data_IF_261344858943
#
_entry.id   IF_261344858943
#
_cell.length_a   1.000
_cell.length_b   1.000
_cell.length_c   1.000
_cell.angle_alpha   90.00
_cell.angle_beta   90.00
_cell.angle_gamma   90.00
#
_symmetry.space_group_name_H-M   'P 1'
#
loop_
_entity.id
_entity.type
_entity.pdbx_description
1 polymer ?
#
# COMPACT_ATOMS: atom_id res chain seq x y z
N UNK A 1 4.82 -5.11 -7.76
CA UNK A 1 3.76 -5.35 -6.95
C UNK A 1 4.00 -6.69 -6.03
N UNK A 2 3.75 -7.84 -6.97
CA UNK A 2 3.50 -8.99 -6.49
C UNK A 2 4.84 -9.72 -5.59
N UNK A 3 5.55 -9.38 -5.80
CA UNK A 3 6.89 -9.39 -5.35
C UNK A 3 7.25 -8.81 -3.80
N UNK A 4 6.67 -7.98 -4.01
CA UNK A 4 6.44 -7.07 -2.38
C UNK A 4 5.66 -7.52 -1.51
N UNK A 5 4.91 -8.24 -1.45
CA UNK A 5 3.94 -8.99 -0.71
C UNK A 5 4.39 -9.91 -0.47
N UNK A 6 5.17 -10.76 -1.62
CA UNK A 6 5.88 -12.30 -1.53
C UNK A 6 7.09 -12.37 -0.36
N UNK A 7 8.01 -12.03 -0.55
CA UNK A 7 9.25 -11.47 0.06
C UNK A 7 9.29 -10.83 1.72
N UNK A 8 7.97 -10.83 1.87
CA UNK A 8 8.09 -9.40 3.09
C UNK A 8 7.50 -10.41 4.24
N UNK A 9 7.54 -11.60 5.04
CA UNK A 9 7.15 -12.32 5.77
C UNK A 9 8.29 -12.57 7.07
N UNK A 10 9.51 -12.44 6.36
CA UNK A 10 10.65 -13.32 7.56
C UNK A 10 11.00 -11.79 8.40
N UNK A 11 10.57 -10.97 8.93
CA UNK A 11 11.60 -10.57 9.88
C UNK A 11 11.07 -9.37 10.69
N UNK A 12 9.83 -9.81 11.54
CA UNK A 12 8.98 -9.03 12.52
C UNK A 12 8.71 -9.76 13.63
N UNK A 13 9.59 -9.32 14.82
CA UNK A 13 10.40 -10.20 16.31
C UNK A 13 8.94 -10.56 17.09
N UNK A 14 7.65 -10.22 16.32
CA UNK A 14 6.41 -11.03 16.91
C UNK A 14 5.82 -12.72 16.92
N UNK A 15 6.47 -12.83 18.25
CA UNK A 15 5.20 -14.25 17.82
C UNK A 15 4.34 -14.53 17.04
N UNK A 16 3.14 -13.75 17.22
CA UNK A 16 2.41 -13.97 16.23
C UNK A 16 2.09 -14.21 14.33
N UNK A 17 3.59 -13.60 14.40
CA UNK A 17 4.37 -13.62 13.16
C UNK A 17 4.94 -14.96 12.85
N UNK A 18 5.84 -15.43 14.07
CA UNK A 18 6.02 -16.85 14.28
C UNK A 18 4.98 -18.23 14.15
N UNK A 19 4.25 -17.83 14.50
CA UNK A 19 2.90 -18.43 14.61
C UNK A 19 2.55 -19.26 13.24
N UNK A 20 2.38 -17.56 11.76
CA UNK A 20 2.39 -17.69 10.14
C UNK A 20 3.63 -18.35 9.93
N UNK A 21 4.46 -18.61 10.12
CA UNK A 21 5.43 -19.69 9.68
C UNK A 21 6.49 -20.75 10.05
N UNK A 22 5.52 -22.01 10.05
CA UNK A 22 5.83 -23.05 10.19
C UNK A 22 6.46 -23.51 8.05
N UNK A 23 8.19 -23.75 8.52
CA UNK A 23 8.43 -24.32 7.21
C UNK A 23 8.67 -23.22 6.10
N UNK A 24 9.65 -23.06 5.63
CA UNK A 24 10.11 -21.88 4.68
C UNK A 24 9.41 -22.51 3.47
N UNK A 25 8.75 -21.94 2.52
CA UNK A 25 7.99 -21.93 0.88
C UNK A 25 6.78 -21.09 1.03
N UNK A 26 7.01 -20.28 -0.62
CA UNK A 26 6.10 -19.41 -0.55
C UNK A 26 4.54 -19.82 -0.78
N UNK A 27 4.16 -19.43 0.79
CA UNK A 27 2.56 -19.61 0.78
C UNK A 27 1.81 -19.06 -0.63
N UNK A 28 0.61 -19.81 -0.85
CA UNK A 28 -0.10 -19.20 -1.55
C UNK A 28 -0.59 -17.76 -1.02
N UNK A 29 -0.51 -16.83 -2.11
CA UNK A 29 -0.98 -15.22 -1.70
C UNK A 29 -2.34 -15.58 -0.56
N UNK A 30 -3.34 -16.12 -1.18
CA UNK A 30 -4.62 -16.44 -0.28
C UNK A 30 -4.11 -16.69 1.17
N UNK A 31 -3.47 -17.39 1.61
CA UNK A 31 -2.51 -17.96 2.96
C UNK A 31 -2.13 -16.40 3.50
N UNK A 32 -1.01 -16.10 2.98
CA UNK A 32 -0.48 -14.70 3.43
C UNK A 32 -1.74 -13.66 3.38
N UNK A 33 -2.47 -13.35 2.72
CA UNK A 33 -3.67 -12.33 2.93
C UNK A 33 -4.19 -12.99 3.94
N UNK A 34 -5.23 -14.12 4.18
CA UNK A 34 -5.48 -14.34 5.49
C UNK A 34 -4.90 -14.58 7.10
N UNK A 35 -3.60 -14.66 7.04
CA UNK A 35 -2.51 -14.31 8.03
C UNK A 35 -2.28 -12.79 8.24
N UNK A 36 -2.35 -11.82 7.68
CA UNK A 36 -2.10 -10.35 7.58
C UNK A 36 -3.70 -9.86 7.94
N UNK A 37 -5.02 -10.60 7.49
CA UNK A 37 -6.07 -10.19 8.19
C UNK A 37 -6.56 -10.52 9.49
N UNK A 38 -5.82 -11.76 9.54
CA UNK A 38 -5.67 -12.01 11.36
C UNK A 38 -4.84 -11.06 11.92
N UNK A 39 -3.96 -11.10 11.96
CA UNK A 39 -2.50 -10.05 12.58
C UNK A 39 -3.47 -8.76 12.75
N UNK A 40 -3.98 -8.32 11.59
CA UNK A 40 -4.76 -6.92 12.25
C UNK A 40 -6.03 -6.95 13.18
N UNK A 41 -6.83 -8.02 12.87
CA UNK A 41 -7.64 -8.40 13.67
C UNK A 41 -7.13 -8.47 15.13
N UNK A 42 -6.55 -9.21 15.58
CA UNK A 42 -5.75 -10.07 16.48
C UNK A 42 -4.88 -9.11 17.32
N UNK A 43 -3.96 -8.12 16.84
CA UNK A 43 -2.84 -7.68 17.26
C UNK A 43 -2.87 -6.01 17.32
N UNK A 44 -3.88 -5.39 16.11
CA UNK A 44 -4.23 -4.05 16.54
C UNK A 44 -5.49 -3.92 16.79
N UNK A 45 -5.13 -2.09 17.55
CA UNK A 45 -6.73 -1.41 17.97
C UNK A 45 -7.02 -0.20 17.85
N UNK A 46 -8.25 0.31 18.06
CA UNK A 46 -8.06 1.55 17.71
C UNK A 46 -7.81 2.02 16.30
N UNK A 47 -7.61 3.34 16.38
CA UNK A 47 -7.31 3.86 15.15
C UNK A 47 -6.20 2.57 13.59
N UNK A 48 -5.44 2.40 14.62
CA UNK A 48 -4.63 1.21 13.70
C UNK A 48 -5.24 0.28 12.70
N UNK A 49 -6.17 -0.40 13.31
CA UNK A 49 -6.96 -1.44 12.76
C UNK A 49 -8.13 -0.99 11.92
N UNK A 50 -8.35 0.29 12.87
CA UNK A 50 -9.46 0.58 11.78
C UNK A 50 -9.02 0.95 10.01
N UNK A 51 -7.55 1.84 10.58
CA UNK A 51 -7.20 2.07 9.20
C UNK A 51 -6.93 1.16 8.15
N UNK A 52 -6.47 0.10 8.67
CA UNK A 52 -5.03 -1.66 8.44
C UNK A 52 -6.09 -2.69 7.67
N UNK A 53 -7.36 -2.56 8.34
CA UNK A 53 -8.25 -3.80 8.14
C UNK A 53 -8.78 -3.19 6.61
N UNK A 54 -9.38 -2.27 6.53
CA UNK A 54 -9.96 -1.95 5.00
C UNK A 54 -8.99 -2.05 3.54
N UNK A 55 -7.75 -2.10 3.86
CA UNK A 55 -6.60 -2.22 3.43
C UNK A 55 -6.44 -3.49 2.61
N UNK A 56 -6.36 -4.00 3.97
CA UNK A 56 -6.02 -5.84 3.80
C UNK A 56 -7.35 -6.70 2.80
N UNK A 57 -8.74 -5.70 3.50
CA UNK A 57 -9.76 -6.30 2.75
C UNK A 57 -9.97 -5.93 1.25
N UNK A 58 -9.54 -4.71 0.58
CA UNK A 58 -9.12 -4.38 -0.03
C UNK A 58 -8.37 -5.05 -1.61
N UNK A 59 -6.78 -5.78 -0.63
CA UNK A 59 -6.41 -6.54 -1.47
C UNK A 59 -6.61 -7.84 -1.48
N UNK A 60 -7.16 -8.56 -0.87
CA UNK A 60 -8.33 -9.84 -0.47
C UNK A 60 -9.16 -9.88 -1.37
N UNK A 61 -10.07 -8.85 -1.68
CA UNK A 61 -11.16 -8.62 -2.62
C UNK A 61 -10.49 -8.60 -4.11
N UNK A 62 -9.78 -7.82 -4.07
CA UNK A 62 -8.82 -7.44 -6.04
C UNK A 62 -8.21 -9.07 -5.91
N UNK A 63 -7.51 -9.52 -5.34
CA UNK A 63 -6.63 -10.35 -5.18
C UNK A 63 -7.93 -12.27 -5.65
N UNK A 64 -9.09 -11.82 -5.36
CA UNK A 64 -10.18 -13.04 -4.59
C UNK A 64 -10.73 -13.09 -6.69
N UNK A 65 -10.98 -10.84 -7.35
CA UNK A 65 -11.50 -11.44 -8.21
C UNK A 65 -10.86 -11.49 -9.34
N UNK A 66 -9.34 -11.38 -9.40
CA UNK A 66 -8.62 -11.95 -10.53
C UNK A 66 -7.89 -13.46 -10.68
N UNK A 67 -8.57 -13.98 -9.20
CA UNK A 67 -8.43 -15.59 -9.35
C UNK A 67 -9.16 -16.50 -9.93
N UNK A 68 -10.28 -15.80 -9.48
CA UNK A 68 -11.82 -16.10 -10.08
C UNK A 68 -11.67 -16.57 -11.21
N UNK A 69 -11.61 -17.44 -11.93
CA UNK A 69 -11.68 -17.85 -13.91
C UNK A 69 -12.76 -17.62 -14.47
N UNK A 70 -13.89 -17.22 -13.45
CA UNK A 70 -15.63 -17.08 -14.20
C UNK A 70 -15.83 -15.67 -13.72
N UNK A 71 -14.93 -14.51 -13.48
CA UNK A 71 -15.35 -13.31 -12.97
C UNK A 71 -14.64 -12.27 -14.34
N UNK A 72 -15.67 -11.28 -14.36
CA UNK A 72 -14.82 -10.12 -15.15
C UNK A 72 -13.89 -9.71 -14.66
N UNK A 73 -13.52 -9.52 -13.82
CA UNK A 73 -12.19 -9.02 -13.52
C UNK A 73 -11.00 -9.93 -13.72
N UNK A 74 -11.06 -11.68 -13.72
CA UNK A 74 -10.22 -12.34 -13.99
C UNK A 74 -10.40 -12.06 -15.48
N UNK A 75 -10.85 -11.94 -16.13
CA UNK A 75 -11.19 -11.79 -17.80
C UNK A 75 -10.52 -9.96 -18.14
N UNK A 76 -10.61 -9.37 -18.01
CA UNK A 76 -9.90 -8.01 -18.04
C UNK A 76 -8.45 -8.07 -17.64
N UNK A 77 -8.33 -8.24 -16.41
CA UNK A 77 -6.72 -8.42 -15.98
C UNK A 77 -6.11 -9.85 -17.00
N UNK A 78 -6.74 -10.68 -17.48
CA UNK A 78 -5.83 -11.95 -18.18
C UNK A 78 -5.67 -11.10 -19.37
N UNK A 79 -6.51 -9.89 -19.85
CA UNK A 79 -6.19 -9.20 -21.43
C UNK A 79 -5.30 -8.35 -21.00
N UNK A 80 -5.00 -7.82 -20.18
CA UNK A 80 -4.46 -6.56 -19.54
C UNK A 80 -2.73 -6.92 -18.82
N UNK A 81 -2.73 -8.05 -18.19
CA UNK A 81 -1.52 -8.14 -17.44
C UNK A 81 0.06 -8.51 -18.34
N UNK A 82 0.00 -8.84 -19.36
CA UNK A 82 0.86 -8.76 -20.86
C UNK A 82 1.91 -7.60 -20.40
N UNK A 83 0.47 -6.48 -20.91
CA UNK A 83 1.41 -4.93 -20.92
C UNK A 83 1.58 -4.42 -19.32
N UNK A 84 1.08 -4.28 -18.64
CA UNK A 84 1.08 -4.50 -16.65
C UNK A 84 2.05 -4.66 -16.58
N UNK A 85 2.83 -6.16 -16.86
CA UNK A 85 4.38 -6.34 -16.68
C UNK A 85 5.35 -6.22 -17.34
N UNK A 86 5.17 -5.32 -18.83
CA UNK A 86 6.33 -4.90 -19.40
C UNK A 86 6.38 -3.29 -19.03
N UNK A 87 6.23 -2.74 -18.07
CA UNK A 87 5.95 -1.45 -17.46
C UNK A 87 6.28 -1.36 -16.27
N UNK A 88 6.59 -2.92 -15.58
CA UNK A 88 7.18 -3.43 -14.02
C UNK A 88 7.88 -2.76 -13.66
N UNK A 89 8.97 -2.37 -14.18
CA UNK A 89 10.04 -1.55 -13.39
C UNK A 89 9.73 -0.12 -13.39
N UNK A 90 8.73 0.58 -14.06
CA UNK A 90 8.98 2.08 -14.04
C UNK A 90 7.34 1.98 -12.83
N UNK A 91 6.57 0.87 -12.82
CA UNK A 91 5.52 0.62 -12.03
C UNK A 91 6.41 0.94 -10.41
N UNK A 92 7.28 -0.48 -10.61
CA UNK A 92 8.20 -0.70 -9.05
C UNK A 92 9.02 1.01 -8.56
N UNK A 93 9.13 1.65 -9.58
CA UNK A 93 10.34 2.64 -9.23
C UNK A 93 8.95 3.70 -8.43
N UNK A 94 7.75 4.14 -8.85
CA UNK A 94 7.08 4.61 -8.93
C UNK A 94 6.49 4.24 -6.92
N UNK A 95 6.73 2.72 -6.51
CA UNK A 95 6.23 2.25 -5.55
C UNK A 95 7.20 2.40 -4.18
N UNK A 96 8.82 3.05 -5.04
CA UNK A 96 9.73 2.76 -4.00
C UNK A 96 9.53 4.14 -3.81
N UNK A 97 9.40 5.11 -4.74
CA UNK A 97 9.51 6.91 -4.64
C UNK A 97 8.08 7.18 -3.50
N UNK A 98 7.41 6.15 -3.15
CA UNK A 98 6.08 6.14 -2.71
C UNK A 98 6.50 5.72 -0.94
N UNK A 99 7.20 4.04 -0.83
CA UNK A 99 7.61 3.88 0.45
C UNK A 99 8.72 4.78 0.76
N UNK A 100 9.70 5.68 0.28
CA UNK A 100 10.17 6.48 0.41
C UNK A 100 10.14 7.96 0.87
N UNK A 101 8.94 8.29 0.13
CA UNK A 101 7.93 9.34 1.14
C UNK A 101 7.36 9.01 2.29
N UNK A 102 6.37 8.12 2.09
CA UNK A 102 5.99 7.72 3.90
C UNK A 102 7.23 7.55 4.62
N UNK A 103 8.06 6.85 4.45
CA UNK A 103 8.70 6.49 5.48
C UNK A 103 9.68 7.86 5.67
N UNK A 104 9.76 8.84 4.99
CA UNK A 104 10.15 10.36 5.25
C UNK A 104 8.78 10.75 5.95
N UNK A 105 8.30 10.88 5.94
CA UNK A 105 6.86 11.90 6.98
C UNK A 105 6.84 10.57 7.79
N UNK A 106 7.17 9.30 8.07
CA UNK A 106 7.03 8.64 9.76
C UNK A 106 8.41 9.03 10.34
N UNK A 107 9.99 9.68 10.05
CA UNK A 107 10.76 9.83 10.61
C UNK A 107 10.91 11.13 10.68
N UNK A 108 10.53 12.12 9.85
CA UNK A 108 10.78 13.43 9.79
C UNK A 108 9.82 14.41 10.11
N UNK A 109 8.15 14.04 9.95
CA UNK A 109 7.24 14.95 10.27
C UNK A 109 6.88 15.11 11.94
N UNK A 110 5.67 15.92 11.97
CA UNK A 110 5.44 15.89 13.35
C UNK A 110 4.19 14.73 13.44
N UNK A 111 4.11 13.99 14.64
CA UNK A 111 3.50 12.60 14.40
C UNK A 111 1.95 13.26 14.00
N UNK A 112 1.41 14.13 14.39
CA UNK A 112 0.28 14.74 13.74
C UNK A 112 -0.02 14.81 12.51
N UNK A 113 1.28 15.05 11.83
CA UNK A 113 1.24 15.57 10.47
C UNK A 113 1.54 14.19 9.63
N UNK A 114 2.03 13.16 10.36
CA UNK A 114 2.00 12.06 9.24
C UNK A 114 1.49 11.56 8.08
N UNK A 115 0.05 11.44 8.59
CA UNK A 115 -0.81 11.23 7.77
C UNK A 115 -1.51 12.11 6.62
N UNK A 116 -0.92 13.26 6.77
CA UNK A 116 -0.99 14.48 5.32
C UNK A 116 -0.39 14.13 4.80
N UNK A 117 1.21 14.11 4.78
CA UNK A 117 2.36 13.89 3.96
C UNK A 117 1.87 12.32 2.98
N UNK A 118 0.97 11.33 4.39
CA UNK A 118 1.10 10.25 3.69
C UNK A 118 -0.24 10.20 2.66
N UNK A 119 -1.17 10.99 2.92
CA UNK A 119 -2.29 11.54 1.71
C UNK A 119 -2.27 11.35 0.53
N UNK A 120 -0.81 12.56 0.80
CA UNK A 120 -0.31 13.22 -0.73
C UNK A 120 0.45 12.27 -1.29
N UNK A 121 1.30 12.13 -0.88
CA UNK A 121 2.54 10.58 -1.03
C UNK A 121 1.93 9.69 -1.97
N UNK A 122 0.54 9.45 -1.33
CA UNK A 122 -0.47 7.97 -2.29
C UNK A 122 -1.05 8.69 -3.41
N UNK A 123 -1.21 9.65 -3.79
CA UNK A 123 -1.62 10.46 -4.99
C UNK A 123 -0.85 10.89 -5.98
N UNK A 124 0.86 10.96 -4.93
CA UNK A 124 2.13 11.55 -5.90
C UNK A 124 2.34 9.81 -6.40
N UNK A 125 1.97 8.43 -6.06
CA UNK A 125 1.91 7.26 -6.59
C UNK A 125 1.44 7.27 -7.50
N UNK A 126 -0.03 7.13 -7.49
CA UNK A 126 -1.44 6.88 -8.54
C UNK A 126 -0.50 7.78 -10.03
N UNK A 127 -0.36 9.65 -9.80
CA UNK A 127 0.10 9.94 -10.61
C UNK A 127 1.34 9.87 -11.53
N UNK A 128 2.40 9.04 -10.74
CA UNK A 128 3.63 8.41 -11.32
C UNK A 128 3.38 6.83 -12.41
N UNK A 129 2.37 6.27 -11.38
CA UNK A 129 1.84 5.31 -11.99
C UNK A 129 1.17 5.58 -13.50
N UNK A 130 0.70 6.23 -13.82
CA UNK A 130 -0.49 6.77 -14.83
C UNK A 130 0.42 6.89 -15.75
N UNK A 131 1.45 7.46 -16.24
CA UNK A 131 2.37 7.53 -17.56
C UNK A 131 3.00 6.31 -17.90
N UNK A 132 3.72 5.52 -17.18
CA UNK A 132 4.14 4.04 -17.54
C UNK A 132 2.82 3.26 -17.82
N UNK A 133 1.73 3.46 -17.37
CA UNK A 133 0.38 3.01 -17.78
C UNK A 133 -0.16 3.20 -19.30
N UNK A 134 0.44 4.50 -19.93
CA UNK A 134 -0.15 4.76 -21.23
C UNK A 134 0.14 4.04 -21.86
N UNK A 135 1.11 3.14 -22.73
CA UNK A 135 0.86 2.07 -23.50
C UNK A 135 0.17 1.12 -23.26
N UNK A 136 -0.53 1.14 -22.24
CA UNK A 136 -1.48 -0.19 -21.36
C UNK A 136 -3.19 0.48 -21.59
N UNK A 137 -3.49 1.22 -21.90
CA UNK A 137 -4.87 1.87 -22.53
C UNK A 137 -5.60 1.07 -23.54
N UNK A 138 -5.29 0.95 -24.16
CA UNK A 138 -6.12 -0.44 -25.27
C UNK A 138 -6.39 -1.67 -24.80
N UNK A 139 -5.39 -2.05 -24.00
CA UNK A 139 -5.68 -3.10 -22.82
C UNK A 139 -6.56 -2.96 -22.07
N UNK A 140 -6.83 -2.18 -21.39
CA UNK A 140 -7.54 -1.26 -20.47
C UNK A 140 -7.16 -1.80 -18.94
N UNK A 141 -5.33 -1.56 -19.04
CA UNK A 141 -3.90 -2.36 -18.35
C UNK A 141 -4.45 -1.24 -17.28
N UNK A 142 -4.04 0.49 -17.90
CA UNK A 142 -4.14 1.92 -17.28
C UNK A 142 -5.19 1.47 -16.50
N UNK A 143 -5.82 1.60 -16.32
CA UNK A 143 -7.65 1.52 -15.74
C UNK A 143 -7.67 0.61 -14.42
N UNK A 144 -7.47 -0.61 -15.24
CA UNK A 144 -7.41 -1.88 -14.22
C UNK A 144 -6.09 -1.64 -12.90
N UNK A 145 -5.01 -1.48 -13.02
CA UNK A 145 -3.87 -1.20 -12.14
C UNK A 145 -4.35 0.00 -11.38
N UNK A 146 -5.00 1.19 -11.76
CA UNK A 146 -4.95 2.52 -11.37
C UNK A 146 -6.18 2.17 -10.33
N UNK A 147 -7.16 1.87 -10.70
CA UNK A 147 -8.11 1.08 -9.85
C UNK A 147 -8.23 0.05 -9.23
N UNK A 148 -6.93 -0.91 -9.18
CA UNK A 148 -6.78 -1.86 -7.66
C UNK A 148 -6.13 -0.92 -7.03
N UNK A 149 -4.66 0.11 -7.55
CA UNK A 149 -4.01 1.59 -6.09
C UNK A 149 -5.29 1.92 -5.67
N UNK A 150 -6.09 2.38 -6.34
CA UNK A 150 -6.91 2.93 -5.35
C UNK A 150 -8.06 2.28 -4.96
N UNK A 151 -8.40 1.13 -4.81
CA UNK A 151 -9.33 0.45 -4.59
C UNK A 151 -8.96 -0.35 -3.18
N UNK A 152 -7.39 -0.27 -3.30
CA UNK A 152 -6.77 -0.90 -1.77
C UNK A 152 -6.89 -0.03 -0.97
N UNK A 153 -6.93 1.50 -1.15
CA UNK A 153 -6.80 2.30 -0.05
C UNK A 153 -7.88 3.23 0.01
N UNK A 154 -8.70 2.66 -0.85
CA UNK A 154 -9.79 3.75 -0.92
C UNK A 154 -10.09 4.26 0.32
N UNK A 155 -11.05 3.04 0.98
CA UNK A 155 -11.46 3.42 2.21
C UNK A 155 -10.63 4.22 3.52
N UNK A 156 -9.57 3.48 3.51
CA UNK A 156 -8.75 4.14 4.71
C UNK A 156 -8.21 5.53 4.23
N UNK A 157 -8.05 6.00 3.03
CA UNK A 157 -8.01 7.42 2.55
C UNK A 157 -9.29 8.01 2.86
N UNK A 158 -10.22 7.58 2.23
CA UNK A 158 -11.56 8.36 2.30
C UNK A 158 -11.89 9.17 4.01
N UNK A 159 -11.92 7.89 5.46
CA UNK A 159 -11.74 7.97 6.65
C UNK A 159 -10.38 9.21 7.05
N UNK A 160 -9.30 9.12 6.53
CA UNK A 160 -7.99 9.45 7.10
C UNK A 160 -7.21 10.76 6.68
N UNK A 161 -7.83 10.96 4.88
CA UNK A 161 -6.94 12.26 4.39
C UNK A 161 -8.04 13.35 4.51
N UNK A 162 -9.22 13.79 4.71
CA UNK A 162 -9.92 14.74 4.56
C UNK A 162 -9.65 15.76 3.17
N UNK A 163 -9.47 16.66 4.11
CA UNK A 163 -8.89 17.67 2.99
C UNK A 163 -7.44 17.69 2.46
N UNK A 164 -6.59 16.43 2.29
CA UNK A 164 -5.73 16.31 2.10
C UNK A 164 -5.63 15.10 0.36
N UNK A 165 -6.65 15.59 -0.45
CA UNK A 165 -6.93 14.92 -1.66
C UNK A 165 -6.17 15.39 -2.65
N UNK A 166 -6.30 14.05 -3.95
CA UNK A 166 -5.43 14.63 -4.98
C UNK A 166 -5.55 16.61 -5.55
N UNK A 167 -4.64 16.89 -5.38
CA UNK A 167 -4.39 18.44 -5.83
C UNK A 167 -4.99 19.36 -5.15
N UNK A 168 -5.24 19.08 -4.09
CA UNK A 168 -5.92 19.82 -2.72
C UNK A 168 -4.72 21.15 -2.71
N UNK A 169 -4.85 22.34 -2.46
CA UNK A 169 -3.78 23.35 -1.44
C UNK A 169 -3.58 22.67 -0.58
N UNK A 170 -4.19 22.41 0.20
CA UNK A 170 -3.77 21.57 1.27
C UNK A 170 -2.51 20.50 1.53
N UNK A 171 -2.40 19.77 0.20
CA UNK A 171 -0.87 18.96 0.07
C UNK A 171 0.02 19.99 -0.51
N UNK A 172 -0.52 21.07 -1.43
CA UNK A 172 0.63 22.11 -1.88
C UNK A 172 1.08 23.04 -0.47
N UNK A 173 0.46 23.48 0.26
CA UNK A 173 0.80 23.71 1.71
C UNK A 173 1.72 23.17 2.29
N UNK A 174 1.67 22.18 2.29
CA UNK A 174 2.71 21.22 3.17
C UNK A 174 4.00 21.40 3.21
N UNK A 175 4.78 21.71 4.10
CA UNK A 175 6.12 22.07 4.47
C UNK A 175 7.21 20.82 3.63
N UNK A 176 8.16 21.26 2.77
CA UNK A 176 9.13 20.43 2.41
C UNK A 176 9.79 19.34 3.81
N UNK A 177 9.96 18.20 3.86
CA UNK A 177 10.38 17.13 4.91
C UNK A 177 11.90 17.38 4.75
N UNK A 178 12.64 17.97 5.58
CA UNK A 178 14.17 16.86 5.36
C UNK A 178 13.97 15.88 4.78
N UNK A 179 15.29 15.36 4.02
CA UNK A 179 15.73 14.19 2.90
C UNK A 179 16.28 13.17 4.80
N UNK A 180 15.89 12.19 4.05
CA UNK A 180 16.09 10.85 4.96
C UNK A 180 17.93 11.02 4.79
N UNK A 181 18.61 10.76 5.94
CA UNK A 181 20.56 10.46 6.29
C UNK A 181 20.50 8.96 6.30
N UNK A 182 21.29 8.64 6.16
CA UNK A 182 22.34 7.25 6.35
C UNK A 182 21.93 6.65 8.00
N UNK A 183 21.89 7.37 8.58
CA UNK A 183 21.40 7.04 10.19
C UNK A 183 20.04 6.54 10.55
N UNK A 184 19.24 7.09 9.62
CA UNK A 184 17.73 7.08 9.81
C UNK A 184 17.31 5.43 9.59
N UNK A 185 16.57 5.14 10.68
CA UNK A 185 16.24 3.51 10.61
C UNK A 185 15.32 2.96 9.01
N UNK A 186 15.33 2.42 8.83
CA UNK A 186 14.94 1.43 7.44
C UNK A 186 13.38 0.86 8.10
N UNK A 187 12.52 1.28 7.04
CA UNK A 187 11.53 0.68 7.40
C UNK A 187 10.97 -0.12 5.93
N UNK A 188 11.58 -1.61 5.84
CA UNK A 188 11.32 -2.18 4.64
C UNK A 188 10.08 -2.70 4.70
N UNK A 189 8.95 -2.91 5.38
CA UNK A 189 8.04 -4.11 5.63
C UNK A 189 6.86 -2.72 5.32
N UNK A 190 5.90 -2.76 4.17
CA UNK A 190 5.23 -1.91 3.96
C UNK A 190 4.30 -1.94 5.19
N UNK A 191 3.52 -3.53 5.80
CA UNK A 191 2.63 -3.05 6.41
C UNK A 191 3.12 -2.65 8.28
N UNK A 192 4.42 -2.65 8.52
CA UNK A 192 5.60 -1.79 9.29
C UNK A 192 4.95 -0.83 9.36
N UNK A 193 5.41 0.13 7.70
CA UNK A 193 5.64 1.20 7.34
C UNK A 193 3.79 1.83 7.97
N UNK A 194 3.01 0.93 7.45
CA UNK A 194 1.76 1.46 7.44
C UNK A 194 0.92 1.75 8.90
N UNK A 195 1.54 0.53 9.73
CA UNK A 195 1.52 0.52 11.32
C UNK A 195 1.79 1.70 11.86
N UNK A 196 3.35 2.56 11.64
CA UNK A 196 3.94 3.80 11.91
C UNK A 196 3.10 4.77 11.59
N UNK A 197 2.18 4.91 10.18
CA UNK A 197 1.82 5.83 9.80
C UNK A 197 -0.10 6.03 10.88
N UNK A 198 -0.37 4.97 10.83
CA UNK A 198 -1.60 4.26 11.95
C UNK A 198 -1.44 4.65 13.41
N UNK A 199 -0.02 4.61 13.97
CA UNK A 199 0.39 4.81 15.20
C UNK A 199 0.31 6.40 15.53
N UNK A 200 0.72 6.88 14.27
CA UNK A 200 0.58 8.44 14.04
C UNK A 200 -0.59 9.23 14.06
N UNK A 201 -1.77 8.52 13.54
CA UNK A 201 -3.17 9.22 13.32
C UNK A 201 -3.40 8.90 14.93
N UNK A 202 -3.35 7.37 15.89
CA UNK A 202 -4.31 7.29 16.82
C UNK A 202 -3.71 8.86 18.37
N UNK A 203 -2.18 9.47 18.12
CA UNK A 203 -2.09 10.42 18.70
C UNK A 203 -2.83 11.64 18.52
N UNK A 204 -3.91 11.73 17.74
CA UNK A 204 -4.59 12.93 17.56
C UNK A 204 -5.43 13.16 18.53
N UNK A 205 -5.27 12.19 19.58
CA UNK A 205 -6.38 12.30 20.76
C UNK A 205 -5.95 12.30 22.15
#
# INVERSE_FOLDING_TARGET
>A
MWEVVARYSTRVANPLVRECVPGGGYRSHKQQIACTEKFVNECMEGVTKVASLPVVRGFKENVEGICNVASKQHESFAKAVGCINSVGTELNSCWTTFRESVRRAVLKARTNEVIFYTCCSFQELTSCAKKPLTPCESSGGQRIALDWMDGVFRESLSLLCGDYEKGSQACKALPKLPDLSANDRKIENLIELLAEVAVAVGHKN
#
